data_IF_731731514492
#
_entry.id   IF_731731514492
#
_cell.length_a   1.000
_cell.length_b   1.000
_cell.length_c   1.000
_cell.angle_alpha   90.00
_cell.angle_beta   90.00
_cell.angle_gamma   90.00
#
_symmetry.space_group_name_H-M   'P 1'
#
loop_
_entity.id
_entity.type
_entity.pdbx_description
1 polymer ?
#
# COMPACT_ATOMS: atom_id res chain seq x y z
N UNK A 1 -18.22 10.80 6.32
CA UNK A 1 -17.80 10.67 4.87
C UNK A 1 -16.35 10.71 5.15
N UNK A 2 -15.89 9.76 4.40
CA UNK A 2 -14.52 9.35 4.04
C UNK A 2 -14.12 10.57 2.91
N UNK A 3 -13.07 11.70 4.03
CA UNK A 3 -12.38 12.40 3.12
C UNK A 3 -11.51 11.76 1.81
N UNK A 4 -11.86 12.43 0.77
CA UNK A 4 -11.08 12.38 -0.70
C UNK A 4 -9.96 13.28 -0.88
N UNK A 5 -8.33 13.18 -0.67
CA UNK A 5 -7.34 14.28 -0.88
C UNK A 5 -7.30 13.75 -2.82
N UNK A 6 -7.56 14.98 -3.62
CA UNK A 6 -7.00 14.95 -4.96
C UNK A 6 -5.66 15.95 -4.43
N UNK A 7 -4.48 15.21 -5.22
CA UNK A 7 -3.31 16.14 -5.39
C UNK A 7 -2.73 16.39 -6.70
N UNK A 8 -3.47 17.14 -7.59
CA UNK A 8 -2.56 18.14 -8.36
C UNK A 8 -1.44 18.50 -8.37
N UNK A 9 -0.37 18.06 -9.57
CA UNK A 9 0.96 17.94 -9.32
C UNK A 9 0.79 19.30 -10.53
N UNK A 10 1.88 20.18 -10.24
CA UNK A 10 2.15 21.46 -10.72
C UNK A 10 3.52 21.00 -11.81
N UNK A 11 4.18 19.93 -11.27
CA UNK A 11 5.28 19.26 -11.72
C UNK A 11 4.79 17.88 -12.45
N UNK A 12 4.93 17.71 -13.94
CA UNK A 12 4.32 16.26 -14.49
C UNK A 12 5.33 15.24 -14.36
N UNK A 13 5.18 14.06 -13.51
CA UNK A 13 6.03 13.44 -13.50
C UNK A 13 6.06 12.44 -14.50
N UNK A 14 6.78 11.68 -16.00
CA UNK A 14 7.04 10.61 -16.62
C UNK A 14 7.34 9.40 -16.54
N UNK A 15 6.93 8.51 -17.05
CA UNK A 15 7.49 7.29 -16.89
C UNK A 15 7.43 5.95 -18.38
N UNK A 16 8.37 5.49 -18.72
CA UNK A 16 8.45 4.52 -19.92
C UNK A 16 8.03 3.19 -18.81
N UNK A 17 6.84 2.30 -19.40
CA UNK A 17 6.64 1.32 -18.58
C UNK A 17 5.97 0.41 -19.81
N UNK A 18 6.38 -0.65 -19.23
CA UNK A 18 5.78 -1.90 -19.83
C UNK A 18 4.86 -2.85 -18.86
N UNK A 19 3.90 -3.52 -19.19
CA UNK A 19 3.00 -3.86 -18.52
C UNK A 19 3.59 -4.89 -17.49
N UNK A 20 3.43 -4.82 -16.38
CA UNK A 20 4.23 -5.37 -15.50
C UNK A 20 3.24 -5.82 -14.01
N UNK A 21 2.81 -6.63 -13.46
CA UNK A 21 1.87 -6.56 -12.36
C UNK A 21 2.43 -6.83 -11.37
N UNK A 22 4.07 -7.34 -11.15
CA UNK A 22 4.63 -7.32 -10.18
C UNK A 22 4.83 -5.79 -9.32
N UNK A 23 5.02 -4.83 -10.23
CA UNK A 23 5.70 -3.59 -9.79
C UNK A 23 4.59 -2.51 -10.56
N UNK A 24 4.72 -1.82 -9.40
CA UNK A 24 3.86 -0.55 -9.62
C UNK A 24 4.64 0.51 -10.16
N UNK A 25 3.79 0.80 -10.93
CA UNK A 25 4.39 2.19 -11.94
C UNK A 25 5.08 3.10 -11.08
N UNK A 26 6.45 3.48 -11.28
CA UNK A 26 7.54 4.41 -10.88
C UNK A 26 7.72 6.12 -11.43
N UNK A 27 6.83 7.36 -11.37
CA UNK A 27 7.11 8.32 -12.21
C UNK A 27 8.34 8.87 -11.86
N UNK A 28 9.08 8.83 -12.75
CA UNK A 28 10.51 9.57 -11.85
C UNK A 28 10.84 10.78 -12.95
N UNK A 29 10.65 10.42 -14.21
CA UNK A 29 11.15 11.65 -15.49
C UNK A 29 10.24 12.92 -15.60
N UNK A 30 11.36 13.81 -16.22
CA UNK A 30 10.65 15.32 -15.69
C UNK A 30 9.50 15.64 -16.79
N UNK A 31 10.13 15.26 -18.48
CA UNK A 31 9.67 15.45 -19.46
C UNK A 31 9.63 14.38 -20.56
N UNK A 32 8.51 14.51 -21.14
CA UNK A 32 7.70 13.35 -22.22
C UNK A 32 9.42 12.85 -22.82
N UNK A 33 10.53 13.87 -23.60
CA UNK A 33 12.20 13.47 -24.40
C UNK A 33 12.68 12.57 -23.54
N UNK A 34 12.59 12.93 -22.02
CA UNK A 34 13.63 11.93 -21.13
C UNK A 34 12.78 10.49 -21.00
N UNK A 35 11.51 10.49 -20.89
CA UNK A 35 10.44 9.41 -21.10
C UNK A 35 10.77 8.73 -22.33
N UNK A 36 10.88 9.14 -23.31
CA UNK A 36 10.80 8.59 -25.12
C UNK A 36 12.51 8.01 -25.21
N UNK A 37 13.05 8.72 -24.63
CA UNK A 37 14.61 8.34 -24.84
C UNK A 37 14.93 7.00 -23.36
N UNK A 38 14.05 7.12 -22.91
CA UNK A 38 14.24 5.65 -21.65
C UNK A 38 13.29 4.97 -22.22
N UNK A 39 12.25 4.76 -22.80
CA UNK A 39 11.81 4.07 -23.90
C UNK A 39 12.13 3.26 -24.76
N UNK A 40 12.87 3.78 -25.46
CA UNK A 40 13.74 3.67 -26.28
C UNK A 40 15.20 3.19 -25.74
N UNK A 41 15.50 3.33 -25.10
CA UNK A 41 16.95 2.45 -24.52
C UNK A 41 16.43 0.90 -24.09
N UNK A 42 15.12 0.67 -23.23
CA UNK A 42 14.61 -0.42 -22.47
C UNK A 42 14.12 -1.14 -23.87
N UNK A 43 13.31 -0.57 -25.55
CA UNK A 43 13.13 -1.38 -26.58
C UNK A 43 14.25 -1.69 -27.06
N UNK A 44 15.29 -1.22 -27.11
CA UNK A 44 16.77 -1.67 -27.89
C UNK A 44 17.28 -3.13 -26.41
N UNK A 45 16.84 -2.75 -25.08
CA UNK A 45 17.45 -3.68 -24.57
C UNK A 45 16.94 -5.25 -25.04
N UNK A 46 15.55 -5.40 -25.48
CA UNK A 46 14.61 -6.37 -25.59
C UNK A 46 13.91 -6.11 -26.92
N UNK A 47 13.67 -6.56 -28.15
CA UNK A 47 13.54 -5.87 -29.52
C UNK A 47 12.27 -7.40 -29.12
N UNK A 48 11.20 -6.39 -29.61
CA UNK A 48 9.72 -6.89 -29.77
C UNK A 48 8.83 -6.57 -28.88
N UNK A 49 9.47 -6.46 -27.38
CA UNK A 49 8.26 -5.33 -26.60
C UNK A 49 8.20 -4.37 -26.76
N UNK A 50 6.96 -4.00 -26.17
CA UNK A 50 6.00 -2.74 -26.40
C UNK A 50 6.36 -1.55 -25.21
N UNK A 51 6.78 -0.67 -25.08
CA UNK A 51 6.90 0.41 -24.28
C UNK A 51 6.10 1.49 -24.21
N UNK A 52 5.14 2.30 -22.95
CA UNK A 52 4.34 3.07 -23.27
C UNK A 52 4.66 4.12 -22.01
N UNK A 53 4.92 5.36 -22.83
CA UNK A 53 5.12 6.43 -21.87
C UNK A 53 3.72 7.04 -21.90
N UNK A 54 4.30 7.42 -19.97
CA UNK A 54 2.73 7.28 -19.02
C UNK A 54 2.94 8.78 -18.37
N UNK A 55 2.51 10.13 -18.54
CA UNK A 55 2.21 11.38 -17.66
C UNK A 55 1.62 10.96 -16.33
N UNK A 56 1.91 11.57 -15.51
CA UNK A 56 1.30 10.89 -13.41
C UNK A 56 0.23 12.66 -14.28
N UNK A 57 -1.31 12.90 -14.22
CA UNK A 57 -1.78 13.78 -14.04
C UNK A 57 -2.49 14.08 -12.48
N UNK A 58 -2.78 13.20 -11.53
CA UNK A 58 -3.67 13.17 -10.71
C UNK A 58 -2.95 12.31 -9.63
N UNK A 59 -3.07 12.30 -8.08
CA UNK A 59 -3.01 11.40 -7.16
C UNK A 59 -3.98 11.23 -6.33
N UNK A 60 -4.69 10.12 -6.26
CA UNK A 60 -6.01 10.45 -5.59
C UNK A 60 -6.21 9.35 -4.50
N UNK A 61 -6.34 10.07 -3.48
CA UNK A 61 -6.50 8.89 -2.12
C UNK A 61 -7.43 8.71 -1.15
N UNK A 62 -8.00 8.07 -0.81
CA UNK A 62 -8.82 8.28 -0.12
C UNK A 62 -8.71 7.60 1.11
N UNK A 63 -9.20 8.42 2.17
CA UNK A 63 -8.98 8.00 4.01
C UNK A 63 -9.23 6.90 4.41
N UNK A 64 -8.85 5.58 4.70
CA UNK A 64 -9.37 4.95 5.69
C UNK A 64 -10.43 5.10 6.30
N UNK A 65 -11.35 4.81 6.75
CA UNK A 65 -12.21 4.90 7.41
C UNK A 65 -12.43 4.27 9.13
N UNK A 66 -11.97 4.52 10.10
CA UNK A 66 -11.38 4.55 10.82
C UNK A 66 -12.52 3.19 11.27
N UNK A 67 -11.91 1.82 11.52
CA UNK A 67 -12.08 0.90 11.89
C UNK A 67 -13.04 1.38 13.30
N UNK A 68 -14.14 1.10 13.19
CA UNK A 68 -15.52 1.45 14.41
C UNK A 68 -14.59 0.95 15.90
N UNK A 69 -14.57 1.44 16.80
CA UNK A 69 -13.89 0.95 18.41
C UNK A 69 -15.04 0.40 18.42
N UNK A 70 -14.40 -0.97 18.71
CA UNK A 70 -15.77 -2.09 19.14
C UNK A 70 -15.88 -1.20 20.86
N UNK A 71 -16.89 -1.39 21.56
CA UNK A 71 -17.09 -0.48 22.73
C UNK A 71 -16.33 -1.83 24.27
N UNK A 72 -15.09 -0.75 24.38
CA UNK A 72 -14.68 -1.77 25.53
C UNK A 72 -15.28 -2.87 26.48
N UNK A 73 -14.87 -3.59 26.28
CA UNK A 73 -15.96 -4.89 27.43
C UNK A 73 -15.43 -4.58 28.72
N UNK A 74 -15.57 -3.15 29.61
CA UNK A 74 -15.38 -2.74 30.90
C UNK A 74 -16.31 -3.84 31.48
N UNK A 75 -16.26 -4.75 31.73
CA UNK A 75 -16.20 -5.53 33.94
C UNK A 75 -17.69 -5.06 34.39
N UNK A 76 -18.41 -6.21 34.15
CA UNK A 76 -19.57 -6.64 35.67
C UNK A 76 -19.71 -8.27 35.45
N UNK A 77 -18.74 -8.31 36.80
CA UNK A 77 -19.08 -9.49 37.52
C UNK A 77 -19.04 -10.97 37.27
N UNK A 78 -17.52 -11.43 37.31
CA UNK A 78 -16.84 -12.78 37.04
C UNK A 78 -17.01 -13.29 38.89
N UNK A 79 -17.96 -13.64 39.62
CA UNK A 79 -18.04 -14.19 40.77
C UNK A 79 -18.26 -15.62 40.22
N UNK A 80 -17.61 -16.44 40.25
CA UNK A 80 -17.29 -18.01 40.42
C UNK A 80 -16.09 -18.47 41.88
N UNK A 81 -16.63 -18.96 42.50
CA UNK A 81 -16.10 -19.57 43.55
C UNK A 81 -14.88 -19.76 43.93
N UNK A 82 -14.08 -20.20 44.96
CA UNK A 82 -12.52 -20.68 45.44
C UNK A 82 -12.92 -22.70 45.38
N UNK A 83 -12.09 -23.20 44.06
CA UNK A 83 -12.49 -24.28 44.20
C UNK A 83 -10.78 -25.22 45.10
N UNK A 84 -10.74 -26.30 46.03
CA UNK A 84 -9.72 -26.36 46.85
C UNK A 84 -8.47 -26.88 46.21
N UNK A 85 -7.33 -27.36 46.77
CA UNK A 85 -6.28 -28.36 46.92
C UNK A 85 -6.65 -29.21 45.84
N UNK A 86 -5.42 -29.17 45.22
CA UNK A 86 -4.33 -30.82 44.38
C UNK A 86 -3.03 -30.80 44.64
N UNK A 87 -2.94 -32.08 45.40
CA UNK A 87 -1.64 -32.20 45.90
C UNK A 87 -0.41 -31.90 45.37
N UNK A 88 0.70 -31.79 45.51
CA UNK A 88 1.90 -31.47 45.07
C UNK A 88 2.96 -32.56 45.57
N UNK A 89 2.66 -33.74 44.73
CA UNK A 89 3.97 -34.99 44.57
C UNK A 89 4.90 -34.12 43.66
N UNK A 90 6.27 -34.58 44.38
CA UNK A 90 7.72 -34.27 43.89
C UNK A 90 8.84 -34.49 45.16
N UNK A 91 9.84 -35.31 45.23
CA UNK A 91 10.96 -35.28 45.43
C UNK A 91 11.95 -34.57 46.40
N UNK A 92 12.08 -35.07 47.95
CA UNK A 92 13.40 -36.72 47.77
C UNK A 92 13.45 -37.43 48.64
#
# INVERSE_FOLDING_TARGET
>A
MSGMTITHRDQFAFMAWRRNPERDPRFRLQTEDEALAEAERLARQRPGSTYIVMREIARVTFDSVPAAHAPAAGGAGRRLSPLPSGSKGGAR
#
